data_IF_602263736418
#
_entry.id   IF_602263736418
#
_cell.length_a   1.000
_cell.length_b   1.000
_cell.length_c   1.000
_cell.angle_alpha   90.00
_cell.angle_beta   90.00
_cell.angle_gamma   90.00
#
_symmetry.space_group_name_H-M   'P 1'
#
loop_
_entity.id
_entity.type
_entity.pdbx_description
1 polymer ?
#
# COMPACT_ATOMS: atom_id res chain seq x y z
N UNK A 1 -22.45 -22.67 11.93
CA UNK A 1 -21.47 -21.92 11.88
C UNK A 1 -20.59 -21.11 13.39
N UNK A 2 -19.05 -21.25 12.86
CA UNK A 2 -18.13 -20.26 14.14
C UNK A 2 -18.69 -19.48 14.17
N UNK A 3 -17.37 -18.65 14.74
CA UNK A 3 -17.63 -17.69 15.22
C UNK A 3 -16.86 -16.18 13.53
N UNK A 4 -15.96 -17.34 13.11
CA UNK A 4 -14.74 -16.84 11.96
C UNK A 4 -15.77 -17.01 10.79
N UNK A 5 -16.69 -17.48 10.65
CA UNK A 5 -17.76 -18.40 9.68
C UNK A 5 -18.74 -16.70 9.57
N UNK A 6 -18.42 -16.64 11.14
CA UNK A 6 -19.92 -15.35 11.74
C UNK A 6 -19.63 -13.96 10.90
N UNK A 7 -18.00 -13.56 11.37
CA UNK A 7 -17.30 -12.35 11.12
C UNK A 7 -17.85 -12.02 9.66
N UNK A 8 -17.23 -13.40 9.20
CA UNK A 8 -17.12 -13.39 7.37
C UNK A 8 -18.71 -13.04 7.17
N UNK A 9 -19.67 -13.47 7.65
CA UNK A 9 -20.98 -13.00 7.04
C UNK A 9 -21.34 -11.42 7.23
N UNK A 10 -21.27 -10.74 8.62
CA UNK A 10 -21.26 -9.65 8.98
C UNK A 10 -20.09 -9.08 8.07
N UNK A 11 -18.90 -8.91 7.45
CA UNK A 11 -18.36 -8.23 6.87
C UNK A 11 -19.25 -8.15 5.22
N UNK A 12 -20.13 -9.05 4.99
CA UNK A 12 -20.38 -9.25 3.41
C UNK A 12 -21.86 -7.87 3.96
N UNK A 13 -22.10 -7.61 4.77
CA UNK A 13 -23.62 -7.20 5.13
C UNK A 13 -23.62 -5.58 4.75
N UNK A 14 -24.30 -5.13 3.64
CA UNK A 14 -24.36 -3.47 3.59
C UNK A 14 -24.41 -2.86 4.54
N UNK A 15 -23.58 -1.81 5.15
CA UNK A 15 -24.06 -0.81 6.21
C UNK A 15 -23.50 -1.41 7.45
N UNK A 16 -22.75 -2.79 7.19
CA UNK A 16 -21.99 -3.21 8.69
C UNK A 16 -20.70 -3.05 8.65
N UNK A 17 -20.39 -2.00 9.06
CA UNK A 17 -18.63 -1.84 9.10
C UNK A 17 -18.18 -2.26 10.81
N UNK A 18 -16.67 -1.77 10.90
CA UNK A 18 -16.12 -2.14 11.27
C UNK A 18 -16.35 -1.65 13.07
N UNK A 19 -16.89 -1.07 13.38
CA UNK A 19 -17.19 0.07 14.66
C UNK A 19 -18.77 -0.95 15.29
N UNK A 20 -19.83 -0.78 13.74
CA UNK A 20 -21.02 -1.42 14.33
C UNK A 20 -20.68 -3.17 15.12
N UNK A 21 -19.69 -3.47 13.98
CA UNK A 21 -19.40 -4.97 14.86
C UNK A 21 -18.61 -5.06 15.94
N UNK A 22 -18.17 -4.19 16.31
CA UNK A 22 -17.54 -3.97 17.78
C UNK A 22 -18.61 -3.87 18.78
N UNK A 23 -19.51 -3.13 18.50
CA UNK A 23 -20.48 -2.72 19.57
C UNK A 23 -21.26 -3.62 19.59
N UNK A 24 -21.97 -4.50 18.69
CA UNK A 24 -22.76 -5.87 18.86
C UNK A 24 -21.92 -6.60 19.22
N UNK A 25 -20.64 -7.19 19.05
CA UNK A 25 -19.70 -7.77 20.00
C UNK A 25 -20.05 -7.66 21.43
N UNK A 26 -20.16 -6.21 21.50
CA UNK A 26 -19.55 -5.77 23.30
C UNK A 26 -21.02 -6.35 23.90
N UNK A 27 -21.86 -5.96 23.06
CA UNK A 27 -23.58 -6.64 23.84
C UNK A 27 -23.72 -7.95 23.53
N UNK A 28 -24.09 -8.63 22.63
CA UNK A 28 -23.72 -10.24 22.17
C UNK A 28 -23.08 -11.07 22.77
N UNK A 29 -21.52 -10.80 23.16
CA UNK A 29 -20.68 -11.98 23.36
C UNK A 29 -19.94 -12.17 22.26
N UNK A 30 -20.77 -12.88 21.20
CA UNK A 30 -19.93 -13.35 20.20
C UNK A 30 -20.90 -13.46 18.70
N UNK A 31 -19.97 -13.43 17.84
CA UNK A 31 -20.33 -13.33 16.35
C UNK A 31 -21.68 -14.51 16.09
N UNK A 32 -21.83 -15.41 16.14
CA UNK A 32 -22.71 -15.90 15.90
C UNK A 32 -23.99 -15.59 16.28
N UNK A 33 -23.84 -15.38 18.02
CA UNK A 33 -25.46 -14.74 18.47
C UNK A 33 -26.10 -13.36 17.63
N UNK A 34 -25.06 -12.82 17.21
CA UNK A 34 -25.29 -11.49 16.56
C UNK A 34 -26.61 -11.66 15.39
N UNK A 35 -25.82 -12.38 14.36
CA UNK A 35 -26.66 -13.02 13.17
C UNK A 35 -28.10 -13.99 13.48
N UNK A 36 -28.30 -14.42 14.64
CA UNK A 36 -29.09 -15.30 15.06
C UNK A 36 -30.31 -14.18 15.55
N UNK A 37 -30.15 -13.19 16.25
CA UNK A 37 -30.75 -12.03 16.96
C UNK A 37 -31.54 -11.29 15.83
N UNK A 38 -32.88 -11.03 16.97
CA UNK A 38 -33.98 -10.90 16.12
C UNK A 38 -34.18 -8.68 16.08
N UNK A 39 -34.63 -8.42 14.73
CA UNK A 39 -34.38 -6.84 14.87
C UNK A 39 -34.43 -6.46 16.20
N UNK A 40 -35.39 -6.62 16.78
CA UNK A 40 -36.08 -5.95 18.21
C UNK A 40 -35.03 -5.92 18.92
N UNK A 41 -33.82 -7.30 18.84
CA UNK A 41 -32.73 -6.98 20.26
C UNK A 41 -32.02 -6.45 19.48
N UNK A 42 -31.41 -6.02 18.09
CA UNK A 42 -29.92 -5.72 17.40
C UNK A 42 -30.43 -4.16 17.29
N UNK A 43 -31.48 -3.47 17.95
CA UNK A 43 -32.05 -2.16 18.11
C UNK A 43 -31.71 -1.97 19.42
N UNK A 44 -31.52 -2.70 20.57
CA UNK A 44 -30.91 -2.25 21.43
C UNK A 44 -29.53 -1.47 21.67
N UNK A 45 -28.78 -2.44 20.22
CA UNK A 45 -27.76 -1.93 20.90
C UNK A 45 -27.15 -0.25 20.34
N UNK A 46 -26.53 0.34 21.06
CA UNK A 46 -26.19 1.63 20.64
C UNK A 46 -25.51 1.82 19.25
N UNK A 47 -26.14 3.00 18.26
CA UNK A 47 -25.65 2.99 16.96
C UNK A 47 -26.07 2.57 15.67
N UNK A 48 -26.94 1.10 16.32
CA UNK A 48 -27.45 0.07 15.08
C UNK A 48 -29.14 1.39 14.92
N UNK A 49 -29.22 1.31 13.85
CA UNK A 49 -30.44 2.14 13.40
C UNK A 49 -31.03 0.93 12.85
N UNK A 50 -32.46 1.19 12.52
CA UNK A 50 -33.07 0.49 11.53
C UNK A 50 -33.31 -0.57 10.34
N UNK A 51 -32.03 0.46 9.55
CA UNK A 51 -31.57 -0.70 8.29
C UNK A 51 -31.03 -1.45 8.16
N UNK A 52 -29.53 -0.88 9.47
CA UNK A 52 -28.73 -1.42 9.43
C UNK A 52 -29.54 -3.09 10.47
N UNK A 53 -30.06 -2.83 11.61
CA UNK A 53 -31.26 -3.91 11.93
C UNK A 53 -31.32 -5.12 11.35
N UNK A 54 -32.31 -4.49 10.41
CA UNK A 54 -32.98 -5.24 9.38
C UNK A 54 -32.09 -5.81 8.32
N UNK A 55 -30.67 -5.48 7.96
CA UNK A 55 -29.89 -5.84 7.18
C UNK A 55 -29.63 -7.30 7.68
N UNK A 56 -29.17 -7.15 9.31
CA UNK A 56 -28.88 -8.32 10.38
C UNK A 56 -29.45 -9.56 9.85
N UNK A 57 -30.86 -8.95 10.48
CA UNK A 57 -31.74 -9.68 10.62
C UNK A 57 -32.30 -10.54 9.43
N UNK A 58 -31.87 -10.23 8.44
CA UNK A 58 -32.70 -10.72 6.99
C UNK A 58 -31.38 -10.88 6.15
N UNK A 59 -30.07 -11.23 7.06
CA UNK A 59 -28.65 -11.57 6.45
C UNK A 59 -28.88 -13.02 5.36
N UNK A 60 -29.52 -14.02 5.41
CA UNK A 60 -29.07 -15.06 4.77
C UNK A 60 -30.06 -14.99 3.54
N UNK A 61 -30.67 -13.33 3.05
CA UNK A 61 -31.73 -13.58 1.89
C UNK A 61 -30.42 -12.25 0.69
N UNK A 62 -29.22 -11.67 1.79
CA UNK A 62 -28.35 -10.96 0.86
C UNK A 62 -26.87 -11.62 0.94
N UNK A 63 -26.75 -12.30 1.87
CA UNK A 63 -25.17 -13.20 1.87
C UNK A 63 -25.19 -14.27 1.48
N UNK A 64 -24.79 -14.98 0.62
CA UNK A 64 -24.39 -16.25 0.05
C UNK A 64 -23.22 -16.65 1.10
N UNK A 65 -22.74 -17.20 2.19
CA UNK A 65 -22.04 -16.92 2.82
C UNK A 65 -21.41 -18.40 2.50
N UNK A 66 -21.89 -19.40 2.25
CA UNK A 66 -21.71 -20.96 1.87
C UNK A 66 -20.59 -21.17 0.44
N UNK A 67 -20.90 -20.00 -0.59
CA UNK A 67 -20.22 -19.56 -1.71
C UNK A 67 -19.04 -18.45 -1.55
N UNK A 68 -19.19 -17.83 -0.54
CA UNK A 68 -18.28 -17.38 0.41
C UNK A 68 -16.60 -17.70 0.87
N UNK A 69 -17.19 -18.90 1.29
CA UNK A 69 -16.20 -19.68 1.95
C UNK A 69 -15.85 -21.07 0.88
N UNK A 70 -16.30 -21.58 -0.38
CA UNK A 70 -16.30 -21.69 -1.33
C UNK A 70 -14.76 -21.14 -1.79
N UNK A 71 -15.47 -19.73 -2.37
CA UNK A 71 -14.16 -19.05 -3.55
C UNK A 71 -12.21 -19.05 -2.38
N UNK A 72 -12.98 -18.80 -1.26
CA UNK A 72 -11.81 -18.89 -0.78
C UNK A 72 -11.12 -19.95 -0.50
N UNK A 73 -11.15 -21.11 -0.29
CA UNK A 73 -10.85 -22.34 -0.36
C UNK A 73 -10.34 -22.58 -1.99
N UNK A 74 -10.74 -22.59 -3.10
CA UNK A 74 -10.54 -22.47 -4.37
C UNK A 74 -9.44 -21.16 -5.00
N UNK A 75 -9.62 -19.92 -4.31
CA UNK A 75 -8.55 -19.14 -4.57
C UNK A 75 -7.46 -19.09 -4.23
N UNK A 76 -7.10 -20.14 -3.28
CA UNK A 76 -6.37 -20.53 -2.03
C UNK A 76 -5.79 -19.01 -1.22
N UNK A 77 -6.37 -18.79 -0.83
CA UNK A 77 -6.43 -17.31 0.26
C UNK A 77 -7.27 -17.69 1.42
N UNK A 78 -6.47 -17.03 2.98
CA UNK A 78 -7.23 -17.56 4.03
C UNK A 78 -7.96 -16.33 4.59
N UNK A 79 -8.16 -16.64 5.41
CA UNK A 79 -8.82 -15.39 6.30
C UNK A 79 -7.96 -15.46 7.64
N UNK A 80 -7.98 -13.75 7.90
CA UNK A 80 -7.40 -13.36 9.49
C UNK A 80 -9.30 -12.34 9.79
N UNK A 81 -9.33 -12.72 11.58
CA UNK A 81 -9.65 -11.75 12.09
C UNK A 81 -9.31 -11.50 13.16
N UNK A 82 -9.71 -10.09 13.53
CA UNK A 82 -8.48 -9.71 14.59
C UNK A 82 -8.16 -10.35 16.19
N UNK A 83 -9.14 -11.33 16.46
CA UNK A 83 -8.63 -12.08 17.86
C UNK A 83 -7.37 -13.19 16.99
N UNK A 84 -6.93 -13.73 15.83
CA UNK A 84 -5.82 -13.93 15.73
C UNK A 84 -4.49 -13.36 15.65
N UNK A 85 -3.48 -14.46 16.26
CA UNK A 85 -2.17 -14.03 17.03
C UNK A 85 -1.52 -13.43 15.29
N UNK A 86 -1.57 -13.80 14.00
CA UNK A 86 -1.24 -13.18 12.64
C UNK A 86 -1.80 -11.84 12.62
N UNK A 87 -2.54 -11.42 13.08
CA UNK A 87 -3.78 -10.17 12.67
C UNK A 87 -2.53 -8.87 13.16
N UNK A 88 -2.41 -8.04 11.92
CA UNK A 88 -1.18 -6.95 12.41
C UNK A 88 -2.08 -6.32 13.85
N UNK A 89 -0.48 -5.88 14.61
CA UNK A 89 -0.68 -5.45 15.91
C UNK A 89 -0.85 -3.91 15.87
N UNK A 90 -0.78 -3.14 14.95
CA UNK A 90 -0.62 -1.97 14.36
C UNK A 90 -1.66 -1.58 13.79
N UNK A 91 -2.91 -2.46 13.08
CA UNK A 91 -3.91 -2.47 12.66
C UNK A 91 -5.12 -2.74 13.39
N UNK A 92 -4.84 -3.40 14.64
CA UNK A 92 -5.48 -3.62 15.38
C UNK A 92 -5.91 -2.81 16.51
N UNK A 93 -4.96 -1.94 16.56
CA UNK A 93 -4.73 -0.08 17.09
C UNK A 93 -5.91 1.13 16.94
N UNK A 94 -6.07 0.78 15.32
CA UNK A 94 -7.02 1.96 14.89
C UNK A 94 -7.79 1.68 15.17
N UNK A 95 -8.64 3.02 14.79
CA UNK A 95 -9.97 3.14 15.51
C UNK A 95 -11.60 2.05 14.96
N UNK A 96 -10.82 1.89 13.74
CA UNK A 96 -11.92 0.87 12.84
C UNK A 96 -11.09 -0.14 12.17
N UNK A 97 -10.40 -0.84 13.10
CA UNK A 97 -9.75 -2.26 12.63
C UNK A 97 -10.33 -2.90 11.17
N UNK A 98 -10.56 -3.54 10.60
CA UNK A 98 -11.03 -4.52 9.40
C UNK A 98 -11.84 -5.43 10.35
N UNK A 99 -12.96 -6.10 10.25
CA UNK A 99 -13.49 -7.41 10.86
C UNK A 99 -12.72 -8.36 10.33
N UNK A 100 -12.90 -8.25 9.03
CA UNK A 100 -11.89 -9.83 8.00
C UNK A 100 -10.68 -9.28 7.35
N UNK A 101 -9.86 -9.93 7.57
CA UNK A 101 -8.85 -10.11 6.24
C UNK A 101 -8.75 -11.10 5.15
N UNK A 102 -8.63 -10.62 4.33
CA UNK A 102 -8.72 -11.84 2.91
C UNK A 102 -7.27 -11.78 2.48
N UNK A 103 -6.35 -13.15 2.82
CA UNK A 103 -5.38 -12.79 2.54
C UNK A 103 -4.61 -14.04 1.44
N UNK A 104 -4.18 -13.51 0.16
CA UNK A 104 -3.14 -14.20 -0.69
C UNK A 104 -1.88 -14.17 0.14
N UNK A 105 -0.91 -15.06 -0.10
CA UNK A 105 0.33 -15.21 0.59
C UNK A 105 0.14 -15.26 1.98
N UNK A 106 1.50 -14.52 2.23
CA UNK A 106 1.76 -14.86 3.79
C UNK A 106 2.38 -14.13 4.42
N UNK A 107 1.33 -13.14 6.37
CA UNK A 107 1.98 -12.45 7.26
C UNK A 107 2.77 -13.24 7.94
N UNK A 108 4.27 -12.85 8.40
CA UNK A 108 4.80 -12.79 9.38
C UNK A 108 5.26 -11.86 10.12
N UNK A 109 5.98 -12.11 11.41
CA UNK A 109 6.25 -11.85 12.18
C UNK A 109 7.35 -10.23 11.85
N UNK A 110 7.79 -10.28 10.75
CA UNK A 110 8.67 -9.17 10.22
C UNK A 110 8.13 -8.18 9.69
N UNK A 111 6.51 -8.99 9.04
CA UNK A 111 5.96 -7.12 8.92
C UNK A 111 5.05 -6.29 10.12
N UNK A 112 5.59 -6.37 11.40
CA UNK A 112 5.46 -5.10 12.25
C UNK A 112 6.06 -4.19 11.82
N UNK A 113 7.34 -4.66 11.46
CA UNK A 113 8.53 -3.48 11.05
C UNK A 113 8.21 -3.18 9.27
N UNK A 114 7.30 -2.55 9.11
CA UNK A 114 6.36 -2.11 7.85
C UNK A 114 6.48 -0.92 7.76
N UNK A 115 7.20 -0.13 6.43
CA UNK A 115 6.68 1.26 6.08
C UNK A 115 5.76 1.03 4.92
N UNK A 116 4.95 2.27 5.20
CA UNK A 116 3.94 2.76 3.85
C UNK A 116 4.71 3.96 2.72
N UNK A 117 4.57 3.11 1.54
CA UNK A 117 5.04 4.23 0.28
C UNK A 117 3.67 4.91 -0.50
N UNK A 118 3.22 5.41 -0.75
CA UNK A 118 2.03 6.13 -1.36
C UNK A 118 2.54 7.07 -2.59
N UNK A 119 1.75 7.39 -3.33
CA UNK A 119 1.97 8.39 -4.07
C UNK A 119 0.92 8.78 -5.19
N UNK A 120 1.20 10.23 -6.12
CA UNK A 120 0.40 10.04 -7.78
C UNK A 120 0.22 8.98 -8.07
N UNK A 121 -0.26 8.94 -8.88
CA UNK A 121 -0.99 7.55 -10.05
C UNK A 121 -0.34 7.83 -11.35
N UNK A 122 -0.46 9.30 -11.67
CA UNK A 122 0.25 9.72 -12.59
C UNK A 122 1.84 10.78 -12.54
N UNK A 123 2.55 10.17 -12.13
CA UNK A 123 3.84 10.29 -11.96
C UNK A 123 5.33 10.94 -13.05
N UNK A 124 6.57 11.70 -11.89
CA UNK A 124 7.37 11.48 -12.95
C UNK A 124 8.24 11.01 -13.20
N UNK A 125 9.39 10.66 -14.02
CA UNK A 125 10.35 9.98 -13.92
C UNK A 125 10.84 9.90 -12.80
N UNK A 126 11.30 11.05 -12.03
CA UNK A 126 11.98 10.93 -10.56
C UNK A 126 11.35 10.37 -9.61
N UNK A 127 9.51 10.36 -9.80
CA UNK A 127 8.92 9.68 -8.65
C UNK A 127 9.11 8.76 -8.57
N UNK A 128 9.05 8.29 -9.56
CA UNK A 128 9.37 6.55 -10.05
C UNK A 128 11.06 6.52 -9.80
N UNK A 129 12.00 6.82 -9.74
CA UNK A 129 13.01 5.96 -9.19
C UNK A 129 13.12 6.71 -8.16
N UNK A 130 13.00 7.75 -7.25
CA UNK A 130 12.64 7.81 -6.15
C UNK A 130 11.86 6.65 -5.10
N UNK A 131 10.85 6.34 -5.53
CA UNK A 131 10.08 5.28 -4.96
C UNK A 131 10.58 3.74 -5.18
N UNK A 132 11.11 3.68 -6.29
CA UNK A 132 11.79 2.22 -6.46
C UNK A 132 12.96 2.40 -5.69
N UNK A 133 13.82 3.31 -5.43
CA UNK A 133 15.65 3.35 -5.06
C UNK A 133 14.97 3.58 -3.22
N UNK A 134 13.96 4.21 -2.98
CA UNK A 134 13.22 4.14 -1.38
C UNK A 134 12.95 2.88 -1.06
N UNK A 135 12.04 2.16 -1.51
CA UNK A 135 11.86 1.18 -1.27
C UNK A 135 12.73 -0.34 -1.06
N UNK A 136 13.49 -0.56 -2.50
CA UNK A 136 14.73 -1.35 -2.59
C UNK A 136 15.75 -1.20 -1.02
N UNK A 137 15.98 0.44 -0.91
CA UNK A 137 16.70 0.48 0.79
C UNK A 137 16.17 -0.15 1.50
N UNK A 138 14.97 0.32 1.62
CA UNK A 138 13.73 -0.06 3.41
C UNK A 138 14.35 -1.66 2.99
N UNK A 139 13.63 -2.44 2.24
CA UNK A 139 13.43 -3.72 1.98
C UNK A 139 14.75 -4.43 2.34
N UNK A 140 15.88 -4.13 1.59
CA UNK A 140 17.38 -4.68 1.65
C UNK A 140 17.59 -4.28 3.46
N UNK A 141 17.14 -3.34 4.13
CA UNK A 141 17.53 -3.94 5.64
C UNK A 141 16.46 -4.47 6.02
N UNK A 142 15.46 -5.14 5.72
CA UNK A 142 14.56 -6.00 6.46
C UNK A 142 12.93 -5.05 6.88
N UNK A 143 12.72 -3.67 6.30
CA UNK A 143 11.67 -2.99 6.44
C UNK A 143 10.86 -4.25 5.30
N UNK A 144 9.20 -3.87 5.77
CA UNK A 144 8.36 -4.46 4.87
C UNK A 144 7.75 -3.61 3.96
N UNK A 145 8.14 -3.13 2.80
CA UNK A 145 7.33 -2.03 1.95
C UNK A 145 5.68 -1.90 1.98
N UNK A 146 4.85 -1.74 2.63
CA UNK A 146 3.11 -1.45 1.86
C UNK A 146 2.78 -0.78 1.11
N UNK A 147 2.14 -0.95 0.05
CA UNK A 147 1.21 -0.31 -0.50
C UNK A 147 -0.04 -0.90 -1.17
N UNK A 148 -1.00 0.48 -1.95
CA UNK A 148 -2.30 0.16 -2.21
C UNK A 148 -1.65 -0.62 -3.79
N UNK A 149 -0.89 -0.87 -4.64
CA UNK A 149 -0.52 -1.29 -5.96
C UNK A 149 -1.58 -0.50 -6.75
N UNK A 150 -1.72 0.61 -6.73
CA UNK A 150 -2.34 1.36 -8.05
C UNK A 150 -0.75 1.77 -8.90
N UNK A 151 -1.52 2.16 -10.05
CA UNK A 151 -0.34 2.61 -11.02
C UNK A 151 0.63 4.00 -10.08
N UNK A 152 1.99 4.17 -10.81
CA UNK A 152 2.94 5.01 -10.28
C UNK A 152 3.55 5.14 -9.03
N UNK A 153 3.97 5.35 -8.30
CA UNK A 153 4.20 5.02 -6.53
C UNK A 153 3.88 4.25 -6.35
N UNK A 154 2.83 3.55 -6.32
CA UNK A 154 2.61 2.50 -5.08
C UNK A 154 3.15 1.23 -6.07
N UNK A 155 3.40 1.05 -7.72
CA UNK A 155 3.83 0.04 -8.55
C UNK A 155 5.18 0.06 -8.48
N UNK A 156 5.67 1.06 -8.40
CA UNK A 156 7.31 1.46 -8.09
C UNK A 156 8.15 0.90 -7.15
N UNK A 157 7.50 1.26 -5.37
CA UNK A 157 7.63 1.03 -4.45
C UNK A 157 7.57 -0.99 -4.68
N UNK A 158 6.37 -1.78 -5.08
CA UNK A 158 6.40 -3.00 -5.18
C UNK A 158 7.94 -2.87 -5.66
N UNK A 159 7.64 -3.14 -6.92
CA UNK A 159 9.15 -3.20 -7.92
C UNK A 159 10.22 -3.02 -6.86
N UNK A 160 11.01 -1.77 -6.28
CA UNK A 160 11.99 -1.67 -5.94
C UNK A 160 11.80 -2.84 -4.97
N UNK A 161 11.19 -3.15 -4.06
CA UNK A 161 10.93 -3.91 -2.43
C UNK A 161 11.38 -5.21 -3.15
N UNK A 162 10.40 -5.80 -3.99
CA UNK A 162 10.78 -7.21 -4.81
C UNK A 162 11.98 -7.36 -5.33
N UNK A 163 13.01 -6.29 -6.44
CA UNK A 163 14.35 -5.87 -6.94
C UNK A 163 15.47 -6.56 -5.74
N UNK A 164 15.07 -5.93 -4.34
CA UNK A 164 16.02 -5.93 -3.05
C UNK A 164 15.35 -7.36 -2.67
N UNK A 165 15.10 -8.60 -3.08
CA UNK A 165 14.24 -9.75 -2.56
C UNK A 165 13.41 -9.55 -1.14
N UNK A 166 13.42 -8.42 -0.87
CA UNK A 166 12.33 -8.03 0.31
C UNK A 166 11.37 -8.08 0.14
N UNK A 167 10.69 -7.58 1.51
CA UNK A 167 9.13 -8.29 1.48
C UNK A 167 8.45 -7.25 1.28
N UNK A 168 6.91 -6.94 0.76
CA UNK A 168 5.95 -6.14 0.26
C UNK A 168 4.65 -6.69 0.57
N UNK A 169 3.81 -6.11 0.81
CA UNK A 169 2.57 -6.58 0.92
C UNK A 169 1.21 -4.82 0.20
N UNK A 170 0.78 -5.72 -0.40
CA UNK A 170 -0.26 -4.68 -1.39
C UNK A 170 -1.75 -4.70 -0.88
N UNK A 171 -2.24 -3.95 -0.40
CA UNK A 171 -3.66 -3.69 0.15
C UNK A 171 -4.58 -3.35 -0.75
N UNK A 172 -5.51 -4.19 -1.40
CA UNK A 172 -6.50 -4.24 -2.59
C UNK A 172 -8.08 -2.90 -1.62
N UNK A 173 -8.54 -2.40 -2.91
CA UNK A 173 -9.70 -1.35 -2.49
C UNK A 173 -10.95 -2.47 -3.42
N UNK A 174 -10.30 -3.91 -4.07
CA UNK A 174 -11.32 -4.81 -4.47
C UNK A 174 -11.75 -5.85 -3.60
N UNK A 175 -11.99 -7.10 -4.01
CA UNK A 175 -11.82 -8.06 -3.70
C UNK A 175 -10.65 -8.57 -3.98
N UNK A 176 -10.31 -9.85 -3.17
CA UNK A 176 -8.93 -10.60 -3.48
C UNK A 176 -9.40 -11.05 -5.02
N UNK A 177 -9.85 -11.57 -5.54
CA UNK A 177 -10.28 -12.44 -7.05
C UNK A 177 -10.25 -10.90 -8.18
N UNK A 178 -10.21 -9.47 -7.71
CA UNK A 178 -10.74 -8.32 -8.74
C UNK A 178 -9.06 -7.74 -8.60
N UNK A 179 -8.30 -7.78 -9.29
CA UNK A 179 -6.53 -7.24 -9.70
C UNK A 179 -6.99 -5.91 -10.21
N UNK A 180 -6.92 -4.49 -9.61
CA UNK A 180 -6.83 -3.49 -10.34
C UNK A 180 -5.92 -2.32 -9.62
N UNK A 181 -4.88 -1.56 -11.02
CA UNK A 181 -5.33 -1.96 -11.96
C UNK A 181 -4.79 -3.17 -12.79
N UNK A 182 -5.48 -3.87 -13.89
CA UNK A 182 -5.12 -4.66 -14.36
C UNK A 182 -3.42 -5.11 -14.79
N UNK A 183 -2.98 -4.15 -15.42
CA UNK A 183 -1.69 -4.12 -15.74
C UNK A 183 -0.77 -5.29 -14.77
N UNK A 184 -1.31 -4.79 -13.05
CA UNK A 184 -0.01 -5.22 -12.41
C UNK A 184 -0.83 -6.66 -11.94
N UNK A 185 -1.35 -7.56 -12.48
CA UNK A 185 -1.83 -9.25 -11.95
C UNK A 185 -0.24 -9.45 -12.17
N UNK A 186 0.43 -10.29 -12.85
CA UNK A 186 1.87 -10.59 -12.58
C UNK A 186 2.89 -9.77 -10.87
N UNK A 187 2.33 -8.76 -11.25
CA UNK A 187 3.33 -8.01 -10.05
C UNK A 187 2.60 -8.53 -8.15
N UNK A 188 1.26 -8.67 -8.51
CA UNK A 188 0.64 -8.75 -7.26
C UNK A 188 0.90 -10.53 -7.57
N UNK A 189 0.88 -11.36 -8.10
CA UNK A 189 1.45 -13.03 -8.28
C UNK A 189 2.56 -12.70 -7.49
N UNK A 190 3.72 -11.84 -8.10
CA UNK A 190 4.91 -11.58 -7.06
C UNK A 190 5.45 -11.51 -6.05
N UNK A 191 4.25 -10.89 -5.42
CA UNK A 191 3.82 -9.70 -4.04
C UNK A 191 3.44 -10.92 -2.97
N UNK A 192 2.53 -11.64 -3.68
CA UNK A 192 1.79 -13.12 -3.05
C UNK A 192 2.82 -13.89 -2.54
N UNK A 193 3.78 -14.04 -3.65
CA UNK A 193 4.60 -15.42 -3.63
C UNK A 193 6.08 -14.64 -2.65
N UNK A 194 6.40 -13.33 -2.30
CA UNK A 194 7.19 -12.95 -1.57
C UNK A 194 6.73 -11.86 0.09
N UNK A 195 5.80 -12.11 -0.01
CA UNK A 195 5.08 -11.24 1.10
C UNK A 195 3.37 -11.43 0.93
N UNK A 196 2.20 -10.57 0.68
CA UNK A 196 1.26 -10.89 0.82
C UNK A 196 0.40 -9.85 0.31
N UNK A 197 -0.64 -10.33 -0.24
CA UNK A 197 -1.70 -9.22 -1.07
C UNK A 197 -3.22 -9.30 0.09
N UNK A 198 -3.47 -8.22 0.04
CA UNK A 198 -4.87 -8.07 1.53
C UNK A 198 -5.78 -7.31 1.20
N UNK A 199 -6.88 -7.73 1.51
CA UNK A 199 -8.32 -7.06 1.29
C UNK A 199 -9.00 -7.58 2.65
N UNK A 200 -9.77 -6.25 3.14
CA UNK A 200 -10.80 -5.94 3.43
C UNK A 200 -12.59 -6.70 3.51
N UNK A 201 -12.53 -6.45 1.90
CA UNK A 201 -13.70 -6.51 0.97
C UNK A 201 -13.58 -8.15 0.39
N UNK A 202 -14.83 -8.64 0.45
CA UNK A 202 -15.49 -9.75 0.05
C UNK A 202 -14.95 -10.04 -1.33
N UNK A 203 -15.31 -11.56 -1.69
CA UNK A 203 -14.88 -11.84 -3.25
C UNK A 203 -15.85 -11.16 -4.19
N UNK A 204 -15.49 -10.76 -5.23
CA UNK A 204 -16.45 -9.66 -6.27
C UNK A 204 -16.45 -8.35 -6.57
N UNK A 205 -16.01 -7.93 -4.95
CA UNK A 205 -16.37 -6.09 -4.65
C UNK A 205 -15.62 -5.72 -5.86
N UNK A 206 -16.38 -4.83 -7.08
CA UNK A 206 -15.45 -4.34 -7.78
C UNK A 206 -14.77 -2.60 -7.34
N UNK A 207 -13.85 -2.12 -7.98
CA UNK A 207 -13.50 -1.36 -8.05
C UNK A 207 -14.60 -0.02 -7.90
N UNK A 208 -14.44 1.04 -6.75
CA UNK A 208 -15.35 2.23 -6.68
C UNK A 208 -14.45 3.11 -6.19
N UNK A 209 -14.86 4.39 -6.56
CA UNK A 209 -14.42 5.55 -5.84
C UNK A 209 -14.59 5.87 -4.35
N UNK A 210 -14.97 4.62 -3.60
CA UNK A 210 -15.56 4.85 -2.47
C UNK A 210 -14.26 3.71 -1.16
N UNK A 211 -14.24 2.49 -2.15
CA UNK A 211 -13.49 1.56 -1.80
C UNK A 211 -12.12 2.11 -1.67
N UNK A 212 -11.27 2.66 -2.41
CA UNK A 212 -10.03 3.35 -1.94
C UNK A 212 -9.67 4.03 -0.97
N UNK A 213 -10.68 4.91 -0.82
CA UNK A 213 -10.08 5.68 0.94
C UNK A 213 -10.45 4.76 1.85
N UNK A 214 -11.51 3.68 1.65
CA UNK A 214 -11.61 3.17 2.96
C UNK A 214 -10.60 2.01 3.12
N UNK A 215 -9.92 1.34 2.26
CA UNK A 215 -8.36 0.71 2.02
C UNK A 215 -7.09 1.52 2.32
N UNK A 216 -7.60 2.81 1.98
CA UNK A 216 -5.99 3.84 2.57
C UNK A 216 -5.79 3.52 4.01
N UNK A 217 -6.79 3.64 5.10
CA UNK A 217 -6.91 3.64 6.55
C UNK A 217 -6.03 2.24 6.93
N UNK A 218 -6.20 1.40 5.89
CA UNK A 218 -5.18 -0.30 6.08
C UNK A 218 -4.10 -0.24 5.89
N UNK A 219 -3.39 0.85 4.59
CA UNK A 219 -2.13 1.15 4.54
C UNK A 219 -1.74 1.94 5.63
N UNK A 220 -2.03 2.93 6.17
CA UNK A 220 -1.67 3.60 7.28
C UNK A 220 -1.22 3.17 8.25
N UNK A 221 -3.01 2.13 8.76
CA UNK A 221 -2.94 1.60 9.76
C UNK A 221 -1.86 0.16 9.90
N UNK A 222 -1.22 0.11 9.42
CA UNK A 222 -0.45 -1.41 9.55
C UNK A 222 1.13 -0.99 9.33
N UNK A 223 1.06 0.24 9.47
CA UNK A 223 2.81 0.84 9.41
C UNK A 223 3.28 1.49 10.30
N UNK A 224 4.28 1.46 10.86
CA UNK A 224 4.71 2.71 11.45
C UNK A 224 4.84 4.06 11.27
N UNK A 225 5.08 4.49 9.46
CA UNK A 225 5.05 5.33 8.84
C UNK A 225 4.29 5.24 7.76
N UNK A 226 3.93 6.48 6.73
CA UNK A 226 4.20 6.86 5.86
C UNK A 226 4.81 7.39 4.85
N UNK A 227 5.36 7.45 3.85
CA UNK A 227 6.02 8.20 2.95
C UNK A 227 5.06 8.26 1.96
N UNK A 228 5.27 9.46 1.64
CA UNK A 228 4.67 10.13 0.45
C UNK A 228 5.65 10.60 -0.83
N UNK A 229 5.91 9.76 -1.98
CA UNK A 229 6.82 10.58 -2.34
C UNK A 229 6.48 11.35 -3.55
N UNK A 230 5.28 11.27 -4.02
CA UNK A 230 4.82 12.26 -5.11
C UNK A 230 3.66 12.50 -4.88
N UNK A 231 2.88 14.34 -4.91
CA UNK A 231 1.11 14.47 -4.05
C UNK A 231 1.15 15.73 -4.89
N UNK A 232 -0.03 15.89 -5.82
CA UNK A 232 -0.76 16.76 -5.98
C UNK A 232 -1.81 17.79 -4.75
N UNK A 233 -2.17 18.89 -4.50
CA UNK A 233 -3.11 18.66 -3.38
C UNK A 233 -4.10 18.10 -3.59
N UNK A 234 -4.57 17.69 -4.59
CA UNK A 234 -5.94 16.50 -4.67
C UNK A 234 -5.46 15.32 -4.54
N UNK A 235 -4.38 15.15 -4.39
CA UNK A 235 -4.02 12.91 -4.51
C UNK A 235 -4.79 11.86 -3.63
N UNK A 236 -5.53 11.21 -3.63
CA UNK A 236 -5.47 10.26 -2.90
C UNK A 236 -4.54 9.73 -1.68
N UNK A 237 -3.33 10.14 -2.13
CA UNK A 237 -1.80 10.00 -1.26
C UNK A 237 -2.39 10.93 0.03
N UNK A 238 -2.75 12.02 0.12
CA UNK A 238 -3.24 12.91 1.12
C UNK A 238 -3.98 12.38 2.19
N UNK A 239 -5.10 11.41 1.13
CA UNK A 239 -5.65 10.66 2.38
C UNK A 239 -5.09 9.65 3.38
N UNK A 240 -4.58 8.87 2.66
CA UNK A 240 -3.22 8.00 3.24
C UNK A 240 -2.58 8.60 4.39
N UNK A 241 -1.79 10.28 4.20
CA UNK A 241 -1.03 10.40 5.18
C UNK A 241 -1.85 11.44 6.06
N UNK A 242 -3.39 11.38 5.80
CA UNK A 242 -4.29 12.04 7.01
C UNK A 242 -4.57 11.03 8.18
N UNK A 243 -4.61 9.49 7.71
CA UNK A 243 -4.85 8.80 8.61
C UNK A 243 -4.05 7.86 9.05
N UNK A 244 -2.34 8.36 8.67
CA UNK A 244 -1.42 8.24 9.39
C UNK A 244 -0.79 9.13 10.47
N UNK A 245 -1.18 10.50 10.07
CA UNK A 245 -1.26 11.13 11.41
C UNK A 245 -2.59 10.94 11.84
N UNK A 246 -3.41 10.91 11.94
CA UNK A 246 -4.89 10.44 13.10
C UNK A 246 -4.56 8.93 13.30
N UNK A 247 -3.49 8.38 12.97
CA UNK A 247 -2.92 6.86 13.81
C UNK A 247 -1.78 7.02 14.86
N UNK A 248 -1.64 8.26 14.96
CA UNK A 248 -0.46 8.62 15.36
C UNK A 248 1.24 7.76 15.08
N UNK A 249 1.05 8.29 13.13
CA UNK A 249 1.80 7.44 12.57
C UNK A 249 2.81 8.51 11.90
N UNK A 250 4.10 8.05 11.82
CA UNK A 250 5.20 9.14 11.35
C UNK A 250 4.83 9.03 9.76
N UNK A 251 4.69 10.83 9.63
CA UNK A 251 4.70 10.96 7.87
C UNK A 251 6.24 11.45 7.40
N UNK A 252 6.39 11.48 6.57
CA UNK A 252 7.20 11.39 5.66
C UNK A 252 6.92 12.11 4.57
N UNK A 253 7.74 12.74 3.82
CA UNK A 253 7.27 13.72 2.24
C UNK A 253 8.94 13.78 1.46
N UNK A 254 8.99 13.49 0.31
CA UNK A 254 9.93 13.33 -0.65
C UNK A 254 9.53 14.90 -1.01
N UNK A 255 10.88 16.03 -0.71
CA UNK A 255 11.04 17.39 -1.50
C UNK A 255 11.07 17.16 -3.52
N UNK A 256 10.63 17.80 -3.53
CA UNK A 256 10.53 18.03 -5.40
C UNK A 256 10.43 19.42 -5.40
N UNK A 257 10.73 19.48 -7.05
CA UNK A 257 10.32 21.01 -7.70
C UNK A 257 9.19 21.73 -7.16
N UNK A 258 9.59 23.44 -6.97
CA UNK A 258 8.78 24.77 -6.52
C UNK A 258 7.86 24.09 -7.27
N UNK A 259 7.98 24.32 -8.73
CA UNK A 259 7.03 24.78 -9.69
C UNK A 259 6.65 23.54 -9.87
N UNK A 260 6.60 22.32 -9.55
CA UNK A 260 5.93 21.16 -10.29
C UNK A 260 4.62 21.07 -9.50
N UNK A 261 3.53 20.83 -9.83
CA UNK A 261 2.00 20.67 -9.54
C UNK A 261 2.16 19.27 -8.42
N UNK A 262 3.14 18.47 -9.12
CA UNK A 262 2.93 17.23 -8.52
C UNK A 262 3.76 16.92 -7.30
N UNK A 263 4.33 17.85 -6.98
CA UNK A 263 5.21 18.39 -5.16
C UNK A 263 5.07 18.57 -4.62
N UNK A 264 3.14 19.79 -4.65
CA UNK A 264 2.79 20.50 -3.99
C UNK A 264 2.11 19.91 -2.99
N UNK A 265 1.62 18.77 -3.04
CA UNK A 265 1.06 17.52 -1.90
C UNK A 265 2.12 17.54 -0.79
N UNK A 266 3.38 16.96 -1.19
CA UNK A 266 4.49 16.88 -0.38
C UNK A 266 5.20 18.03 0.55
N UNK A 267 5.25 19.13 -0.02
CA UNK A 267 5.36 20.66 0.27
C UNK A 267 4.27 20.65 1.59
N UNK A 268 3.51 20.91 1.16
CA UNK A 268 2.44 20.83 2.08
C UNK A 268 2.24 19.92 3.51
N UNK A 269 2.60 18.68 2.83
CA UNK A 269 2.83 18.02 4.26
C UNK A 269 4.14 18.50 5.03
N UNK A 270 5.11 18.91 4.54
CA UNK A 270 6.30 18.96 5.18
C UNK A 270 6.20 20.65 5.84
N UNK A 271 5.29 21.54 5.18
CA UNK A 271 4.96 22.67 6.15
C UNK A 271 3.84 22.36 7.30
N UNK A 272 3.15 21.14 7.32
CA UNK A 272 3.00 20.62 8.40
C UNK A 272 3.16 19.90 9.32
N UNK A 273 4.93 19.43 8.96
CA UNK A 273 5.28 18.71 10.03
C UNK A 273 5.58 17.36 10.01
N UNK A 274 5.39 17.09 8.57
CA UNK A 274 5.92 15.92 8.03
C UNK A 274 7.69 16.21 7.48
N UNK A 275 8.30 15.12 8.27
CA UNK A 275 9.87 14.87 8.31
C UNK A 275 9.99 15.06 6.61
N UNK A 276 10.68 15.86 6.00
CA UNK A 276 11.58 15.84 4.69
C UNK A 276 12.22 14.10 4.50
N UNK A 277 12.21 13.80 3.70
CA UNK A 277 13.06 12.57 3.06
C UNK A 277 13.51 12.59 1.82
N UNK A 278 14.98 12.12 1.69
CA UNK A 278 15.80 12.89 1.06
C UNK A 278 16.12 11.07 0.67
N UNK A 279 16.09 10.26 1.95
CA UNK A 279 17.07 8.97 1.86
C UNK A 279 16.03 8.31 2.91
N UNK A 280 16.72 6.90 2.44
CA UNK A 280 16.14 5.59 3.65
C UNK A 280 16.44 5.92 5.05
N UNK A 281 17.90 6.64 5.35
CA UNK A 281 18.35 6.79 6.47
C UNK A 281 17.60 7.77 7.38
N UNK A 282 16.60 8.78 7.06
CA UNK A 282 15.78 9.52 7.58
C UNK A 282 14.51 8.90 7.66
N UNK A 283 14.16 7.69 7.19
CA UNK A 283 13.42 6.90 7.60
C UNK A 283 13.55 6.12 9.02
N UNK A 284 14.59 5.34 8.59
CA UNK A 284 15.66 4.50 8.98
C UNK A 284 15.48 5.20 10.72
N UNK A 285 15.99 6.32 10.87
CA UNK A 285 16.22 6.90 11.62
C UNK A 285 15.64 7.52 13.11
N UNK A 286 14.23 7.61 12.41
CA UNK A 286 12.89 7.80 13.24
C UNK A 286 12.53 6.41 14.29
N UNK A 287 13.21 5.27 13.56
CA UNK A 287 12.77 3.68 14.06
C UNK A 287 13.98 3.41 14.06
N UNK A 288 15.37 4.00 14.61
CA UNK A 288 16.28 3.43 15.13
C UNK A 288 16.66 2.13 16.23
N UNK A 289 15.81 2.05 17.13
CA UNK A 289 15.63 1.37 17.95
C UNK A 289 15.19 -0.30 17.22
N UNK A 290 14.17 0.11 16.14
CA UNK A 290 14.07 -1.19 15.42
C UNK A 290 15.03 -1.61 14.42
N UNK A 291 15.59 -0.49 14.26
CA UNK A 291 16.97 -0.94 13.06
C UNK A 291 18.15 -0.15 13.43
N UNK A 292 18.65 -0.54 14.60
CA UNK A 292 19.98 0.24 14.71
C UNK A 292 21.20 0.03 13.42
N UNK A 293 22.15 1.34 13.59
CA UNK A 293 22.92 1.62 12.07
C UNK A 293 23.97 0.15 12.53
N UNK A 294 24.14 -0.26 13.43
CA UNK A 294 25.10 -1.00 13.98
C UNK A 294 24.85 -2.65 13.33
N UNK A 295 23.33 -2.92 13.22
CA UNK A 295 22.97 -3.79 12.90
C UNK A 295 22.44 -4.02 11.14
N UNK A 296 22.35 -2.64 10.53
CA UNK A 296 22.21 -2.55 9.17
C UNK A 296 23.04 -3.58 8.42
N UNK A 297 22.69 -4.49 7.24
CA UNK A 297 23.62 -4.35 6.07
C UNK A 297 24.08 -3.37 5.25
N UNK A 298 25.61 -3.43 4.85
CA UNK A 298 26.24 -2.01 4.64
C UNK A 298 25.39 -1.76 3.44
N UNK A 299 25.29 -0.17 3.05
CA UNK A 299 24.69 -0.18 1.69
C UNK A 299 24.85 -0.36 0.80
N UNK A 300 23.68 -1.08 0.10
CA UNK A 300 24.40 -1.46 -1.64
C UNK A 300 25.06 -0.04 -2.18
N UNK A 301 26.09 -0.50 -2.01
CA UNK A 301 27.60 0.46 -2.69
C UNK A 301 26.31 1.13 -4.08
N UNK A 302 26.11 2.56 -3.69
CA UNK A 302 25.71 3.16 -5.19
C UNK A 302 26.36 2.82 -6.75
N UNK A 303 26.62 1.94 -6.99
CA UNK A 303 27.04 1.45 -8.12
C UNK A 303 25.48 1.70 -8.29
N UNK A 304 24.58 2.42 -9.16
CA UNK A 304 23.62 2.87 -9.78
C UNK A 304 23.32 2.39 -11.26
N UNK A 305 24.52 1.18 -11.22
CA UNK A 305 24.37 0.20 -12.49
C UNK A 305 23.27 -0.41 -12.12
N UNK A 306 22.37 -0.23 -12.87
CA UNK A 306 21.52 -1.55 -13.61
C UNK A 306 22.36 -2.19 -14.21
N UNK A 307 22.20 -3.42 -14.53
CA UNK A 307 23.31 -4.38 -14.96
C UNK A 307 23.24 -3.82 -16.72
N UNK A 308 24.37 -3.30 -16.57
CA UNK A 308 25.28 -2.31 -18.06
C UNK A 308 24.59 -3.42 -18.85
N UNK A 309 23.40 -3.03 -19.45
CA UNK A 309 23.07 -3.29 -21.00
C UNK A 309 24.55 -2.98 -21.66
N UNK A 310 25.42 -3.57 -21.98
CA UNK A 310 26.66 -2.88 -22.79
C UNK A 310 26.67 -2.06 -23.35
N UNK A 311 26.42 -0.39 -23.15
CA UNK A 311 25.93 0.23 -23.64
C UNK A 311 26.75 0.21 -25.42
N UNK A 312 26.54 0.42 -26.37
CA UNK A 312 27.43 0.58 -27.54
C UNK A 312 28.61 1.66 -27.85
N UNK A 313 29.28 1.75 -28.30
CA UNK A 313 30.23 2.95 -28.35
C UNK A 313 29.57 4.47 -28.39
N UNK A 314 28.33 4.61 -29.66
CA UNK A 314 27.72 5.68 -29.26
C UNK A 314 27.00 5.89 -28.63
N UNK A 315 26.19 5.01 -28.08
CA UNK A 315 25.27 5.37 -26.60
C UNK A 315 25.99 5.90 -25.02
N UNK A 316 27.09 5.03 -25.13
CA UNK A 316 28.42 5.14 -24.58
C UNK A 316 28.88 6.92 -24.75
N UNK A 317 28.91 7.27 -25.57
CA UNK A 317 29.24 8.86 -25.41
C UNK A 317 28.02 9.86 -25.48
N UNK A 318 26.46 9.57 -25.76
CA UNK A 318 25.50 10.12 -25.61
C UNK A 318 25.46 9.90 -23.73
N UNK A 319 25.73 9.16 -23.23
CA UNK A 319 25.54 8.96 -21.68
C UNK A 319 26.41 9.39 -20.92
N UNK A 320 27.57 9.83 -21.48
CA UNK A 320 28.93 10.89 -20.58
C UNK A 320 28.81 11.99 -21.30
N UNK A 321 27.74 12.32 -22.05
CA UNK A 321 27.37 13.97 -21.92
C UNK A 321 26.26 14.17 -21.40
N UNK A 322 25.11 13.24 -20.98
CA UNK A 322 24.59 13.08 -20.13
C UNK A 322 24.65 13.36 -18.57
N UNK A 323 25.68 12.72 -18.49
CA UNK A 323 26.17 12.64 -17.15
C UNK A 323 26.58 14.06 -16.53
N UNK A 324 27.33 14.75 -17.30
CA UNK A 324 27.94 15.99 -16.78
C UNK A 324 27.17 17.33 -16.60
N UNK A 325 25.83 16.94 -17.49
CA UNK A 325 25.01 18.23 -16.71
C UNK A 325 23.53 17.94 -16.44
N UNK A 326 22.87 18.06 -15.34
CA UNK A 326 21.43 17.58 -14.79
C UNK A 326 20.31 17.86 -15.99
N UNK A 327 20.22 18.65 -16.63
CA UNK A 327 19.32 19.31 -17.64
C UNK A 327 20.17 19.63 -18.96
N UNK A 328 20.25 18.48 -20.10
CA UNK A 328 20.61 18.58 -21.50
C UNK A 328 20.21 18.71 -22.70
N UNK A 329 19.59 19.83 -23.52
CA UNK A 329 18.78 19.85 -24.30
C UNK A 329 19.70 19.14 -25.65
N UNK A 330 18.63 18.02 -26.26
CA UNK A 330 18.63 17.56 -27.80
C UNK A 330 20.49 17.75 -28.40
N UNK A 331 19.93 19.67 -28.78
CA UNK A 331 21.10 20.17 -29.16
C UNK A 331 22.59 20.50 -29.08
N UNK A 332 22.60 20.52 -27.27
CA UNK A 332 23.89 20.23 -26.85
C UNK A 332 24.54 18.95 -26.85
N UNK A 333 23.67 17.86 -26.56
CA UNK A 333 24.11 16.63 -26.80
C UNK A 333 24.82 15.70 -27.59
N UNK A 334 23.94 16.85 -29.08
CA UNK A 334 24.34 16.35 -30.49
C UNK A 334 25.66 17.23 -30.55
N UNK A 335 25.90 18.26 -30.13
CA UNK A 335 26.87 19.50 -30.03
C UNK A 335 28.25 18.84 -29.66
N UNK A 336 28.03 18.36 -28.08
CA UNK A 336 28.78 18.05 -27.42
C UNK A 336 29.38 16.37 -27.59
N UNK A 337 28.60 15.56 -28.37
CA UNK A 337 29.08 14.23 -28.64
C UNK A 337 29.98 14.26 -30.15
N UNK A 338 29.57 15.09 -30.69
CA UNK A 338 30.03 15.04 -31.75
C UNK A 338 29.31 14.08 -33.01
N UNK A 339 28.22 13.73 -32.64
CA UNK A 339 27.38 12.69 -33.45
C UNK A 339 26.18 13.13 -33.92
N UNK A 340 25.97 12.71 -35.44
CA UNK A 340 24.87 13.44 -36.15
C UNK A 340 23.35 12.98 -35.42
N UNK A 341 22.49 14.05 -35.63
CA UNK A 341 21.63 14.07 -35.06
C UNK A 341 20.15 12.98 -35.20
N UNK A 342 20.41 12.50 -36.33
CA UNK A 342 19.73 10.91 -36.33
C UNK A 342 20.33 9.92 -35.36
N UNK A 343 21.71 9.76 -35.06
CA UNK A 343 22.81 8.68 -34.36
C UNK A 343 22.17 8.97 -33.03
N UNK A 344 21.79 10.48 -32.45
CA UNK A 344 21.75 11.11 -31.09
C UNK A 344 20.71 10.18 -30.75
N UNK A 345 19.56 10.96 -31.86
CA UNK A 345 18.08 10.09 -31.31
C UNK A 345 17.40 9.09 -31.06
N UNK A 346 18.45 8.26 -31.82
CA UNK A 346 18.51 6.86 -31.87
C UNK A 346 19.03 5.71 -30.19
N UNK A 347 20.25 6.54 -29.71
CA UNK A 347 20.89 6.18 -29.02
C UNK A 347 20.17 7.13 -27.82
N UNK A 348 18.96 7.53 -27.45
CA UNK A 348 18.03 8.36 -26.92
C UNK A 348 16.87 7.92 -26.53
N UNK A 349 16.53 6.56 -27.55
CA UNK A 349 15.05 5.67 -27.56
C UNK A 349 15.34 4.31 -27.04
#
# INVERSE_FOLDING_TARGET
MNSREALVALNMIEHVGPVRVRQLLEFFGEAPAILKASKSQLLKVRGIGDDTAEAIAAWEQSVDLGAELKRIQEFGCHILVQTDEDYPELLRQIYDPPIVLYVKGQLTTKDKNAVAMVGSRQTTHYGLEVARKLAYQLAYVGVTVVSGGARGIDTAAHQGALTSKGRTIAILGTGINIIFPSENVDLFERIAANGAVITQFPFNRAADKQSFPIRNRIVAGMTLGTVVVEAHLTSGALITSNFATEYGRQVFAVPGRIDSPRSKGCHELIKKGAKLCESAEDILSEFEYLFPASNRPPAPHETGVLPATELSGTEQQVYDVLMVKDETSIDEVIRHSGLPTSTVSVALL
#
